data_IF_769677010035
#
_entry.id   IF_769677010035
#
_cell.length_a   1.000
_cell.length_b   1.000
_cell.length_c   1.000
_cell.angle_alpha   90.00
_cell.angle_beta   90.00
_cell.angle_gamma   90.00
#
_symmetry.space_group_name_H-M   'P 1'
#
loop_
_entity.id
_entity.type
_entity.pdbx_description
1 polymer ?
#
# COMPACT_ATOMS: atom_id res chain seq x y z
N UNK A 1 -11.85 13.13 -14.88
CA UNK A 1 -11.34 13.97 -14.35
C UNK A 1 -9.73 14.20 -15.12
N UNK A 2 -9.77 15.65 -16.34
CA UNK A 2 -8.06 16.21 -16.86
C UNK A 2 -7.16 15.85 -16.34
N UNK A 3 -6.35 15.40 -16.53
CA UNK A 3 -4.60 15.12 -15.58
C UNK A 3 -3.98 16.81 -15.94
N UNK A 4 -4.18 17.47 -17.25
CA UNK A 4 -3.69 18.55 -17.50
C UNK A 4 -4.30 19.41 -16.61
N UNK A 5 -5.64 20.11 -16.28
CA UNK A 5 -6.24 20.41 -15.93
C UNK A 5 -5.93 20.52 -14.33
N UNK A 6 -5.55 19.28 -13.90
CA UNK A 6 -5.53 19.48 -12.12
C UNK A 6 -4.06 19.93 -12.13
N UNK A 7 -2.80 19.70 -13.25
CA UNK A 7 -1.61 20.00 -13.30
C UNK A 7 -1.17 21.25 -12.93
N UNK A 8 -2.24 22.05 -13.85
CA UNK A 8 -2.81 23.71 -13.51
C UNK A 8 -2.78 23.86 -12.82
N UNK A 9 -4.22 23.53 -12.27
CA UNK A 9 -4.41 24.02 -10.69
C UNK A 9 -3.44 24.23 -9.82
N UNK A 10 -2.32 22.76 -9.46
CA UNK A 10 -1.30 22.75 -8.91
C UNK A 10 -0.53 24.13 -8.98
N UNK A 11 0.05 24.16 -10.57
CA UNK A 11 0.99 24.67 -10.74
C UNK A 11 0.69 26.48 -10.19
N UNK A 12 -0.28 26.71 -10.72
CA UNK A 12 -1.19 28.13 -10.42
C UNK A 12 -1.07 28.24 -8.67
N UNK A 13 -1.41 27.27 -8.02
CA UNK A 13 -1.60 27.02 -6.71
C UNK A 13 -0.19 27.22 -5.99
N UNK A 14 0.77 27.02 -6.53
CA UNK A 14 2.38 26.77 -6.02
C UNK A 14 2.99 28.33 -6.44
N UNK A 15 2.73 28.62 -7.50
CA UNK A 15 2.85 29.74 -8.34
C UNK A 15 2.47 30.85 -7.72
N UNK A 16 1.55 31.02 -7.01
CA UNK A 16 1.07 31.94 -6.06
C UNK A 16 1.47 32.13 -4.59
N UNK A 17 1.96 31.15 -4.24
CA UNK A 17 2.34 30.89 -2.68
C UNK A 17 3.60 30.88 -3.12
N UNK A 18 4.32 31.05 -4.22
CA UNK A 18 5.88 30.98 -4.36
C UNK A 18 7.10 31.50 -3.19
N UNK A 19 6.83 32.68 -2.79
CA UNK A 19 7.50 33.64 -1.75
C UNK A 19 7.18 32.99 -0.37
N UNK A 20 5.96 32.75 -0.05
CA UNK A 20 5.52 31.86 1.12
C UNK A 20 6.25 30.70 1.19
N UNK A 21 6.16 29.66 0.48
CA UNK A 21 6.61 28.73 0.54
C UNK A 21 8.21 28.34 0.07
N UNK A 22 9.11 29.44 -0.51
CA UNK A 22 10.28 29.72 -0.21
C UNK A 22 10.90 30.08 0.79
N UNK A 23 9.90 30.80 1.88
CA UNK A 23 10.61 31.47 3.08
C UNK A 23 10.32 30.30 4.04
N UNK A 24 9.33 29.61 3.89
CA UNK A 24 9.13 28.51 4.72
C UNK A 24 10.53 27.63 4.15
N UNK A 25 10.56 26.79 3.37
CA UNK A 25 11.80 25.75 2.90
C UNK A 25 13.41 26.62 3.42
N UNK A 26 13.65 28.17 2.93
CA UNK A 26 14.84 28.90 3.13
C UNK A 26 15.46 28.84 4.93
N UNK A 27 13.91 28.58 5.36
CA UNK A 27 14.01 28.82 7.33
C UNK A 27 14.30 27.17 7.67
N UNK A 28 14.49 26.62 6.67
CA UNK A 28 14.21 24.76 7.26
C UNK A 28 15.63 24.45 6.46
N UNK A 29 16.11 24.74 5.43
CA UNK A 29 16.89 24.06 4.71
C UNK A 29 18.36 23.55 5.03
N UNK A 30 18.78 24.55 5.90
CA UNK A 30 19.96 23.62 6.62
C UNK A 30 20.22 22.67 7.57
N UNK A 31 18.72 22.08 8.00
CA UNK A 31 18.72 20.94 8.25
C UNK A 31 17.89 19.77 7.13
N UNK A 32 16.51 20.23 6.87
CA UNK A 32 16.20 18.79 5.96
C UNK A 32 15.24 20.18 4.75
N UNK A 33 15.02 21.02 4.95
CA UNK A 33 14.35 21.75 3.76
C UNK A 33 12.89 21.41 3.47
N UNK A 34 11.61 22.32 4.10
CA UNK A 34 10.54 21.90 3.98
C UNK A 34 9.84 23.13 3.31
N UNK A 35 8.70 22.94 3.06
CA UNK A 35 7.11 23.76 2.83
C UNK A 35 5.94 22.90 3.01
N UNK A 36 4.81 23.25 3.52
CA UNK A 36 3.75 23.11 2.82
C UNK A 36 2.46 24.20 2.23
N UNK A 37 1.10 23.87 1.67
CA UNK A 37 0.73 24.52 1.22
C UNK A 37 -0.57 24.15 1.73
N UNK A 38 -1.52 25.03 2.30
CA UNK A 38 -3.11 24.13 2.58
C UNK A 38 -3.69 24.55 1.09
N UNK A 39 -5.15 23.75 0.92
CA UNK A 39 -6.06 23.78 -0.16
C UNK A 39 -5.09 24.22 -1.16
N UNK A 40 -4.63 23.14 -1.75
CA UNK A 40 -3.63 22.62 -3.02
C UNK A 40 -4.34 22.60 -4.53
N UNK A 41 -5.68 22.48 -3.88
CA UNK A 41 -7.41 21.85 -4.92
C UNK A 41 -8.60 22.21 -3.79
N UNK A 42 -9.12 22.35 -4.75
CA UNK A 42 -10.40 22.49 -5.11
C UNK A 42 -10.82 21.79 -3.98
N UNK A 43 -11.76 21.76 -2.88
CA UNK A 43 -12.67 20.75 -2.21
C UNK A 43 -13.36 20.01 -3.13
N UNK A 44 -14.12 20.11 -3.79
CA UNK A 44 -14.98 19.60 -5.03
C UNK A 44 -14.03 17.90 -5.77
N UNK A 45 -12.54 18.85 -6.07
CA UNK A 45 -11.74 17.78 -6.89
C UNK A 45 -10.75 17.04 -5.67
N UNK A 46 -10.79 17.56 -4.24
CA UNK A 46 -10.60 16.49 -3.17
C UNK A 46 -11.65 15.61 -2.85
N UNK A 47 -12.56 15.82 -2.78
CA UNK A 47 -13.75 15.15 -2.34
C UNK A 47 -14.01 13.91 -3.68
N UNK A 48 -14.08 14.02 -5.05
CA UNK A 48 -13.34 13.74 -6.04
C UNK A 48 -12.53 12.60 -6.05
N UNK A 49 -11.32 12.90 -5.43
CA UNK A 49 -10.64 12.02 -5.50
C UNK A 49 -10.28 11.16 -4.40
N UNK A 50 -11.22 11.49 -3.25
CA UNK A 50 -11.44 10.31 -2.01
C UNK A 50 -12.28 9.65 -2.57
N UNK A 51 -13.29 9.69 -2.82
CA UNK A 51 -14.54 8.61 -3.38
C UNK A 51 -14.50 8.02 -4.83
N UNK A 52 -13.32 8.19 -5.42
CA UNK A 52 -13.26 8.19 -7.00
C UNK A 52 -12.62 6.02 -6.41
N UNK A 53 -12.69 5.42 -5.60
CA UNK A 53 -12.26 4.09 -5.04
C UNK A 53 -12.99 3.74 -3.88
N UNK A 54 -14.60 3.20 -4.19
CA UNK A 54 -15.02 2.41 -3.59
C UNK A 54 -15.16 1.21 -2.45
N UNK A 55 -13.73 1.27 -2.33
CA UNK A 55 -13.29 -0.19 -1.61
C UNK A 55 -13.32 -0.24 0.11
N UNK A 56 -13.86 0.78 0.63
CA UNK A 56 -14.75 1.04 1.81
C UNK A 56 -15.79 0.97 1.88
N UNK A 57 -16.43 0.98 0.88
CA UNK A 57 -17.97 0.96 0.62
C UNK A 57 -18.43 -0.33 1.12
N UNK A 58 -19.59 -0.60 1.65
CA UNK A 58 -20.26 -1.52 3.10
C UNK A 58 -20.44 -2.34 1.27
N UNK A 59 -21.20 -2.29 0.60
CA UNK A 59 -21.93 -3.20 -0.83
C UNK A 59 -20.64 -3.85 -1.48
N UNK A 60 -19.66 -3.25 -1.40
CA UNK A 60 -18.44 -4.03 -1.97
C UNK A 60 -17.79 -5.15 -1.02
N UNK A 61 -17.82 -4.64 0.09
CA UNK A 61 -16.99 -5.33 1.16
C UNK A 61 -17.85 -6.77 1.70
N UNK A 62 -19.10 -6.63 1.38
CA UNK A 62 -20.12 -7.87 1.44
C UNK A 62 -20.28 -8.48 0.07
N UNK A 63 -19.84 -8.10 -0.83
CA UNK A 63 -19.78 -8.70 -1.83
C UNK A 63 -18.44 -10.04 -2.31
N UNK A 64 -17.60 -8.69 -1.48
CA UNK A 64 -16.43 -9.91 -1.29
C UNK A 64 -16.38 -10.95 0.19
N UNK A 65 -16.81 -10.29 0.60
CA UNK A 65 -16.98 -11.14 2.03
C UNK A 65 -18.20 -12.17 1.56
N UNK A 66 -18.80 -12.36 0.66
CA UNK A 66 -19.03 -13.52 0.43
C UNK A 66 -19.12 -14.85 -0.92
N UNK A 67 -18.21 -13.83 -1.42
CA UNK A 67 -17.17 -14.87 -2.39
C UNK A 67 -16.01 -14.84 -2.02
N UNK A 68 -15.39 -14.64 -0.89
CA UNK A 68 -14.80 -15.38 -0.45
C UNK A 68 -14.91 -16.05 0.76
N UNK A 69 -15.86 -16.41 1.38
CA UNK A 69 -16.94 -17.04 2.53
C UNK A 69 -15.90 -16.79 3.81
N UNK A 70 -15.77 -15.51 4.56
CA UNK A 70 -15.58 -15.10 5.50
C UNK A 70 -16.28 -14.26 5.95
N UNK A 71 -16.71 -15.03 7.34
CA UNK A 71 -17.69 -14.03 7.71
C UNK A 71 -17.71 -13.15 8.59
N UNK A 72 -16.46 -12.33 9.08
CA UNK A 72 -15.97 -11.22 9.84
C UNK A 72 -15.08 -10.33 8.85
N UNK A 73 -15.68 -9.77 7.33
CA UNK A 73 -14.51 -8.69 6.72
C UNK A 73 -15.23 -7.25 7.38
N UNK A 74 -14.05 -6.75 7.57
CA UNK A 74 -13.60 -4.90 7.76
C UNK A 74 -13.02 -4.25 6.60
N UNK A 75 -13.34 -3.23 6.13
CA UNK A 75 -12.36 -2.66 5.45
C UNK A 75 -11.24 -1.74 6.04
N UNK A 76 -10.39 -1.63 5.55
CA UNK A 76 -9.08 -0.48 6.18
C UNK A 76 -9.87 1.17 5.84
N UNK A 77 -11.03 1.42 7.21
CA UNK A 77 -11.23 2.97 6.91
C UNK A 77 -10.38 3.71 7.05
N UNK A 78 -8.66 3.38 7.15
CA UNK A 78 -7.51 4.80 7.65
C UNK A 78 -6.79 4.50 6.70
N UNK A 79 -7.30 3.52 5.60
CA UNK A 79 -6.17 3.15 4.64
C UNK A 79 -4.64 3.09 5.17
N UNK A 80 -4.56 2.63 6.37
CA UNK A 80 -3.59 3.10 6.78
C UNK A 80 -2.27 1.82 5.89
N UNK A 81 -2.79 0.92 5.22
CA UNK A 81 -1.67 0.11 4.50
C UNK A 81 -2.37 0.70 3.21
N UNK A 82 -3.72 0.84 2.86
CA UNK A 82 -3.88 1.32 1.09
C UNK A 82 -3.20 2.15 0.44
N UNK A 83 -3.25 2.89 -0.92
CA UNK A 83 -2.49 3.64 -1.13
C UNK A 83 -2.47 3.37 -2.79
N UNK A 84 -1.92 4.43 -3.70
CA UNK A 84 -1.64 4.50 -5.06
C UNK A 84 0.46 3.80 -5.25
N UNK A 85 0.21 2.74 -6.01
CA UNK A 85 1.61 2.14 -6.16
C UNK A 85 1.85 2.35 -7.67
N UNK A 86 3.49 3.13 -7.95
CA UNK A 86 3.82 3.47 -9.35
C UNK A 86 5.00 3.18 -9.04
N UNK A 87 5.38 2.07 -10.12
CA UNK A 87 6.81 1.07 -10.20
C UNK A 87 7.24 1.09 -11.75
N UNK A 88 8.26 1.99 -12.22
CA UNK A 88 9.30 2.15 -13.16
C UNK A 88 9.92 1.03 -13.32
N UNK A 89 10.72 1.21 -14.59
CA UNK A 89 11.48 0.49 -14.87
C UNK A 89 12.87 -0.08 -13.75
N UNK A 90 13.20 -1.80 -14.06
CA UNK A 90 14.02 -2.44 -13.17
C UNK A 90 13.40 -1.75 -11.17
N UNK A 91 12.36 -1.65 -11.02
CA UNK A 91 11.31 -2.07 -9.74
C UNK A 91 10.83 -2.99 -9.56
N UNK A 92 10.67 -3.37 -8.68
CA UNK A 92 10.23 -4.86 -8.12
C UNK A 92 10.05 -4.78 -6.68
N UNK A 93 9.18 -5.97 -6.24
CA UNK A 93 8.90 -6.51 -4.36
C UNK A 93 9.60 -7.67 -4.40
N UNK A 94 10.80 -7.69 -3.84
CA UNK A 94 11.36 -9.31 -3.77
C UNK A 94 10.28 -9.96 -2.81
N UNK A 95 10.28 -11.55 -2.73
CA UNK A 95 8.90 -12.22 -1.89
C UNK A 95 8.56 -11.84 -0.81
N UNK A 96 7.90 -11.57 -0.75
CA UNK A 96 7.40 -11.48 1.25
C UNK A 96 5.91 -11.74 1.58
N UNK A 97 5.97 -11.77 2.38
CA UNK A 97 4.57 -11.71 3.96
C UNK A 97 4.57 -10.48 4.21
N UNK A 98 3.23 -9.92 3.62
CA UNK A 98 2.23 -8.91 4.60
C UNK A 98 2.47 -9.04 5.93
N UNK A 99 2.50 -7.50 6.70
CA UNK A 99 2.17 -7.97 8.09
C UNK A 99 0.97 -8.42 8.38
N UNK A 100 0.62 -9.21 9.71
CA UNK A 100 -0.68 -10.05 9.63
C UNK A 100 -1.68 -9.22 10.58
N UNK A 101 -1.37 -7.88 10.68
CA UNK A 101 -2.69 -7.22 11.26
C UNK A 101 -2.35 -5.19 10.95
N UNK A 102 -3.41 -4.86 11.33
CA UNK A 102 -3.59 -3.54 11.07
C UNK A 102 -2.10 -2.81 12.00
N UNK A 103 -2.59 -1.89 12.01
CA UNK A 103 -1.38 -0.61 12.89
C UNK A 103 -0.96 -0.44 14.09
N UNK A 104 -2.66 -0.89 15.03
CA UNK A 104 -2.67 -1.16 16.22
C UNK A 104 -3.08 -2.88 16.90
N UNK A 105 -2.52 -3.80 15.95
CA UNK A 105 -2.30 -4.89 16.09
C UNK A 105 -4.21 -5.71 16.57
N UNK A 106 -4.66 -4.94 16.52
CA UNK A 106 -6.05 -6.01 17.09
C UNK A 106 -7.11 -6.26 16.05
N UNK A 107 -6.80 -6.46 14.26
CA UNK A 107 -7.19 -6.87 13.26
C UNK A 107 -6.20 -7.50 12.60
N UNK A 108 -6.64 -8.97 12.61
CA UNK A 108 -6.24 -9.77 11.39
C UNK A 108 -6.32 -8.91 9.18
N UNK A 109 -4.98 -8.52 8.98
CA UNK A 109 -5.24 -8.81 7.84
C UNK A 109 -5.07 -9.88 6.72
N UNK A 110 -6.47 -10.21 6.13
CA UNK A 110 -7.19 -11.42 5.94
C UNK A 110 -7.38 -11.07 4.10
N UNK A 111 -7.14 -10.03 3.64
CA UNK A 111 -7.08 -9.90 1.90
C UNK A 111 -6.67 -8.89 1.83
N UNK A 112 -5.89 -8.87 0.43
CA UNK A 112 -4.96 -8.03 -0.08
C UNK A 112 -6.07 -7.63 -1.61
N UNK A 113 -6.38 -6.69 -1.91
CA UNK A 113 -6.74 -5.72 -3.20
C UNK A 113 -6.11 -5.26 -4.00
N UNK A 114 -6.15 -5.71 -5.19
CA UNK A 114 -4.98 -4.98 -5.63
C UNK A 114 -5.15 -4.73 -7.44
N UNK A 115 -5.69 -3.37 -7.81
CA UNK A 115 -6.62 -2.92 -8.73
C UNK A 115 -5.19 -2.08 -9.98
N UNK A 116 -5.61 -2.82 -10.83
CA UNK A 116 -4.28 -2.40 -12.37
C UNK A 116 -4.84 -1.43 -13.25
N UNK A 117 -4.47 -0.02 -12.66
CA UNK A 117 -5.19 1.43 -13.68
C UNK A 117 -4.30 1.79 -15.11
N UNK A 118 -3.00 0.80 -15.47
CA UNK A 118 -2.19 1.42 -16.35
C UNK A 118 -2.76 0.72 -17.51
N UNK A 119 -3.57 1.33 -18.16
CA UNK A 119 -4.18 1.20 -19.83
C UNK A 119 -2.94 0.93 -20.31
N UNK A 120 -3.30 -0.44 -21.74
CA UNK A 120 -2.25 -0.66 -22.86
C UNK A 120 -1.07 -1.88 -21.83
N UNK A 121 -1.32 -2.20 -21.06
CA UNK A 121 -0.28 -2.48 -20.01
C UNK A 121 0.21 -4.23 -20.66
N UNK A 122 1.42 -4.26 -21.51
CA UNK A 122 1.20 -5.48 -22.07
C UNK A 122 2.48 -6.40 -21.54
N UNK A 123 1.36 -7.81 -21.58
CA UNK A 123 2.40 -8.68 -20.88
C UNK A 123 4.28 -9.02 -20.75
N UNK A 124 4.75 -8.79 -21.37
CA UNK A 124 6.24 -8.48 -21.46
C UNK A 124 6.82 -7.25 -21.12
N UNK A 125 6.01 -6.44 -20.61
CA UNK A 125 6.90 -5.30 -19.23
C UNK A 125 6.86 -5.92 -17.96
N UNK A 126 6.29 -6.61 -17.88
CA UNK A 126 6.44 -7.36 -16.44
C UNK A 126 5.93 -6.49 -15.26
N UNK A 127 6.19 -6.14 -14.24
CA UNK A 127 5.51 -5.94 -13.14
C UNK A 127 4.46 -6.66 -12.56
N UNK A 128 4.38 -7.61 -12.72
CA UNK A 128 3.62 -8.51 -12.13
C UNK A 128 3.24 -9.10 -10.81
N UNK A 129 2.24 -9.05 -10.23
CA UNK A 129 2.09 -10.18 -9.37
C UNK A 129 2.22 -11.39 -9.10
N UNK A 130 3.51 -12.07 -8.43
CA UNK A 130 3.85 -13.49 -8.57
C UNK A 130 3.69 -14.42 -6.96
N UNK A 131 2.60 -15.15 -7.15
CA UNK A 131 2.26 -15.95 -5.97
C UNK A 131 2.75 -17.24 -5.96
N UNK A 132 3.14 -17.53 -4.60
CA UNK A 132 4.40 -18.82 -4.26
C UNK A 132 3.69 -19.88 -3.43
N UNK A 133 2.71 -20.47 -3.73
CA UNK A 133 1.56 -21.16 -3.19
C UNK A 133 2.57 -22.53 -2.46
N UNK A 134 3.55 -23.24 -3.17
CA UNK A 134 4.50 -23.78 -2.93
C UNK A 134 5.80 -23.61 -2.35
N UNK A 135 5.81 -22.62 -2.14
CA UNK A 135 6.96 -21.92 -1.45
C UNK A 135 7.70 -21.22 -2.38
N UNK A 136 8.63 -20.45 -1.97
CA UNK A 136 9.97 -19.85 -2.69
C UNK A 136 11.00 -20.50 -3.69
N UNK A 137 10.75 -21.69 -3.14
CA UNK A 137 11.95 -22.89 -4.14
C UNK A 137 11.21 -23.60 -5.62
N UNK A 138 10.02 -22.99 -5.68
CA UNK A 138 9.07 -24.24 -6.49
C UNK A 138 8.56 -22.64 -7.24
N UNK A 139 8.13 -22.87 -8.50
CA UNK A 139 7.98 -21.98 -9.45
C UNK A 139 6.23 -21.36 -9.12
N UNK A 140 6.26 -19.69 -9.57
CA UNK A 140 5.41 -18.95 -9.05
C UNK A 140 4.31 -19.20 -10.04
N UNK A 141 3.01 -18.47 -9.46
CA UNK A 141 2.30 -18.54 -10.55
C UNK A 141 2.03 -16.60 -10.39
N UNK A 142 2.35 -16.46 -11.96
CA UNK A 142 1.84 -15.19 -12.25
C UNK A 142 0.54 -14.60 -12.88
N UNK A 143 0.06 -13.66 -11.70
CA UNK A 143 -1.01 -12.99 -12.32
C UNK A 143 -0.74 -11.17 -13.21
N UNK A 144 -1.12 -11.30 -14.39
CA UNK A 144 -0.37 -10.70 -15.65
C UNK A 144 -1.32 -9.00 -14.94
N UNK A 145 -0.84 -7.91 -14.96
CA UNK A 145 -1.20 -6.17 -14.27
C UNK A 145 -2.14 -5.67 -15.74
N UNK A 146 -2.98 -6.23 -16.05
CA UNK A 146 -3.71 -5.91 -17.00
C UNK A 146 -4.52 -4.98 -16.40
N UNK A 147 -4.58 -3.86 -17.56
CA UNK A 147 -6.25 -2.66 -17.43
C UNK A 147 -7.12 -3.36 -16.70
N UNK A 148 -7.31 -2.27 -16.29
CA UNK A 148 -8.90 -2.86 -15.27
C UNK A 148 -8.91 -4.00 -14.52
N UNK A 149 -8.01 -4.80 -14.27
CA UNK A 149 -8.28 -5.87 -13.28
C UNK A 149 -8.13 -5.58 -11.85
N UNK A 150 -8.86 -6.18 -11.12
CA UNK A 150 -9.26 -6.71 -9.64
C UNK A 150 -8.39 -7.97 -9.44
N UNK A 151 -7.61 -8.36 -8.36
CA UNK A 151 -6.79 -9.13 -7.90
C UNK A 151 -7.36 -9.12 -6.39
N UNK A 152 -7.73 -9.55 -5.97
CA UNK A 152 -8.38 -10.34 -4.43
C UNK A 152 -7.59 -11.67 -3.92
N UNK A 153 -6.41 -11.30 -3.12
CA UNK A 153 -5.86 -12.77 -2.67
C UNK A 153 -5.83 -12.30 -1.35
N UNK A 154 -5.59 -13.89 -0.78
CA UNK A 154 -6.23 -13.90 0.73
C UNK A 154 -4.17 -14.03 1.35
N UNK A 155 -4.52 -13.28 2.70
CA UNK A 155 -3.28 -13.05 3.38
C UNK A 155 -3.01 -13.86 4.39
N UNK A 156 -2.32 -14.73 4.93
CA UNK A 156 -1.77 -15.82 5.93
C UNK A 156 -0.22 -15.81 6.18
N UNK A 157 0.21 -16.46 6.98
CA UNK A 157 1.56 -16.54 6.95
C UNK A 157 2.05 -17.98 5.90
N UNK A 158 1.67 -18.22 4.90
CA UNK A 158 1.98 -18.69 3.58
C UNK A 158 1.22 -17.96 2.23
N UNK A 159 1.00 -17.24 2.70
CA UNK A 159 0.57 -16.39 1.35
C UNK A 159 2.00 -15.37 1.11
N UNK A 160 2.99 -16.00 0.52
CA UNK A 160 3.99 -15.71 -0.31
C UNK A 160 4.11 -14.92 -1.33
N UNK A 161 4.33 -13.45 -1.98
CA UNK A 161 3.77 -13.15 -2.93
C UNK A 161 5.42 -11.69 -3.19
N UNK A 162 5.76 -11.64 -4.71
CA UNK A 162 6.28 -10.32 -5.19
C UNK A 162 5.53 -9.93 -6.47
N UNK A 163 6.60 -8.68 -6.80
CA UNK A 163 6.45 -8.33 -8.23
C UNK A 163 7.30 -8.17 -9.13
N UNK A 164 7.13 -8.95 -10.16
CA UNK A 164 7.93 -9.31 -11.28
C UNK A 164 8.85 -7.57 -11.70
N UNK A 165 9.77 -7.84 -11.86
CA UNK A 165 10.69 -6.09 -12.43
C UNK A 165 9.63 -5.88 -13.50
N UNK A 166 9.79 -4.68 -13.52
CA UNK A 166 9.30 -3.64 -14.67
C UNK A 166 10.40 -3.32 -15.61
N UNK A 167 9.93 -4.05 -16.78
CA UNK A 167 11.43 -4.01 -18.03
C UNK A 167 11.00 -3.20 -19.09
N UNK A 168 9.95 -2.15 -18.60
CA UNK A 168 9.89 -1.02 -19.89
C UNK A 168 10.16 0.51 -18.97
N UNK A 169 10.36 1.17 -19.50
CA UNK A 169 10.69 2.58 -19.29
C UNK A 169 9.10 3.35 -19.57
N UNK A 170 7.94 3.24 -18.46
CA UNK A 170 7.03 3.38 -18.43
C UNK A 170 6.39 2.67 -16.81
N UNK A 171 5.08 3.23 -16.89
CA UNK A 171 4.82 3.20 -15.11
C UNK A 171 3.70 1.93 -14.59
N UNK A 172 3.64 1.05 -13.89
CA UNK A 172 3.04 0.30 -14.27
C UNK A 172 2.45 0.69 -12.39
N UNK A 173 1.33 1.32 -12.96
CA UNK A 173 0.32 2.13 -11.38
C UNK A 173 -0.83 0.86 -11.09
N UNK A 174 -0.82 0.52 -9.34
CA UNK A 174 -1.59 -0.08 -8.93
C UNK A 174 -2.88 0.67 -7.45
N UNK A 175 -3.88 0.72 -7.65
CA UNK A 175 -4.86 1.05 -6.69
C UNK A 175 -4.60 -0.06 -5.60
N UNK A 176 -4.02 -0.24 -4.51
CA UNK A 176 -4.21 -0.86 -3.31
C UNK A 176 -4.79 -1.00 -2.22
N UNK A 177 -5.83 -1.94 -1.56
CA UNK A 177 -6.88 -1.53 -0.31
C UNK A 177 -6.27 -3.27 0.41
N UNK A 178 -6.84 -3.08 1.58
CA UNK A 178 -6.93 -4.26 2.44
C UNK A 178 -7.95 -4.34 3.45
N UNK A 179 -8.48 -5.92 3.53
CA UNK A 179 -9.50 -5.56 4.23
C UNK A 179 -8.91 -7.27 5.45
N UNK A 180 -9.82 -6.72 6.72
CA UNK A 180 -9.60 -6.97 7.97
C UNK A 180 -10.44 -8.12 8.74
N UNK A 181 -9.86 -8.66 9.54
CA UNK A 181 -11.21 -9.58 10.28
C UNK A 181 -10.75 -9.41 11.83
N UNK A 182 -11.39 -10.12 12.60
CA UNK A 182 -11.54 -10.06 13.94
C UNK A 182 -10.85 -11.62 14.39
N UNK A 183 -10.61 -12.55 13.50
CA UNK A 183 -10.42 -13.83 13.65
C UNK A 183 -9.39 -13.80 12.18
N UNK A 184 -8.19 -14.68 12.43
CA UNK A 184 -7.01 -15.20 11.23
C UNK A 184 -7.52 -15.72 10.23
N UNK A 185 -7.64 -16.04 9.10
CA UNK A 185 -8.34 -16.92 7.57
C UNK A 185 -7.71 -18.30 8.38
N UNK A 186 -6.30 -18.74 8.95
CA UNK A 186 -6.16 -19.70 9.09
C UNK A 186 -6.26 -20.12 10.71
N UNK A 187 -6.75 -20.76 11.51
CA UNK A 187 -6.77 -21.47 12.81
C UNK A 187 -5.25 -21.42 13.33
N UNK A 188 -4.10 -21.44 12.80
CA UNK A 188 -2.88 -21.59 12.89
C UNK A 188 -1.60 -20.72 12.33
N UNK A 189 -2.76 -19.44 11.93
CA UNK A 189 -1.81 -18.20 11.82
C UNK A 189 -1.34 -17.60 12.96
N UNK A 190 -0.54 -16.64 12.86
CA UNK A 190 0.38 -16.15 13.74
C UNK A 190 0.49 -14.53 13.89
N UNK A 191 0.84 -13.87 15.10
CA UNK A 191 1.31 -12.53 14.56
C UNK A 191 2.80 -12.54 13.84
N UNK A 192 3.25 -11.68 12.49
CA UNK A 192 3.94 -11.62 12.03
C UNK A 192 4.37 -10.18 11.28
N UNK A 193 5.63 -9.76 11.82
CA UNK A 193 5.55 -8.22 10.82
C UNK A 193 5.82 -8.54 9.42
N UNK A 194 5.57 -7.70 8.38
CA UNK A 194 6.14 -7.32 6.86
C UNK A 194 7.81 -8.28 7.00
N UNK A 195 7.68 -9.81 5.82
CA UNK A 195 8.95 -10.48 6.22
C UNK A 195 9.64 -10.63 4.45
N UNK A 196 10.76 -10.24 4.43
CA UNK A 196 11.17 -9.91 3.25
C UNK A 196 12.31 -11.40 2.97
N UNK A 197 12.23 -11.86 1.51
CA UNK A 197 12.95 -13.11 1.51
C UNK A 197 13.93 -12.96 -0.06
N UNK A 198 14.99 -13.21 -0.09
CA UNK A 198 15.46 -12.96 -1.47
C UNK A 198 14.76 -14.10 -2.28
N UNK A 199 14.92 -13.96 -3.59
CA UNK A 199 14.15 -15.22 -4.69
C UNK A 199 15.23 -15.96 -5.05
N UNK A 200 15.09 -17.41 -5.10
CA UNK A 200 15.30 -18.71 -5.72
C UNK A 200 17.00 -18.25 -5.94
N UNK A 201 17.32 -17.42 -6.77
CA UNK A 201 18.74 -17.05 -7.41
C UNK A 201 19.59 -16.20 -6.33
N UNK A 202 18.81 -15.46 -5.22
CA UNK A 202 19.72 -14.55 -4.86
C UNK A 202 20.00 -15.53 -3.43
N UNK A 203 20.73 -15.84 -2.88
CA UNK A 203 21.09 -16.69 -1.66
C UNK A 203 21.57 -15.76 -0.55
N UNK A 204 22.62 -14.69 -0.99
CA UNK A 204 23.26 -14.67 -0.02
C UNK A 204 22.10 -13.37 0.82
N UNK A 205 21.66 -12.45 -0.15
CA UNK A 205 20.27 -11.29 0.22
C UNK A 205 18.94 -11.99 1.09
N UNK A 206 18.97 -13.28 0.90
CA UNK A 206 17.84 -14.14 1.41
C UNK A 206 18.36 -14.60 2.62
N UNK A 207 19.90 -14.74 3.00
CA UNK A 207 20.06 -15.00 4.40
C UNK A 207 20.44 -13.74 5.13
N UNK A 208 20.45 -12.53 4.74
CA UNK A 208 20.76 -10.82 5.41
C UNK A 208 19.46 -10.50 5.58
N UNK A 209 18.27 -10.97 4.62
CA UNK A 209 16.68 -10.62 4.41
C UNK A 209 16.04 -11.73 5.65
N UNK A 210 16.34 -12.91 5.78
CA UNK A 210 15.99 -13.84 6.76
C UNK A 210 16.11 -13.51 8.35
N UNK A 211 17.75 -12.50 8.39
CA UNK A 211 17.95 -12.00 9.83
C UNK A 211 17.74 -10.68 9.78
N UNK A 212 17.58 -10.16 8.99
CA UNK A 212 16.36 -8.58 9.63
C UNK A 212 15.19 -9.35 10.14
N UNK A 213 14.75 -9.99 8.98
CA UNK A 213 12.88 -10.52 9.36
C UNK A 213 13.05 -10.74 10.84
N UNK A 214 13.82 -11.77 11.49
CA UNK A 214 13.60 -12.29 12.81
C UNK A 214 14.49 -11.39 13.60
N UNK A 215 15.35 -10.46 13.14
CA UNK A 215 15.52 -9.42 14.21
C UNK A 215 14.32 -8.11 14.78
N UNK A 216 13.40 -7.86 13.78
CA UNK A 216 12.10 -7.17 13.65
C UNK A 216 11.57 -7.83 14.05
N UNK A 217 11.21 -9.14 14.11
CA UNK A 217 10.36 -9.65 14.93
C UNK A 217 10.57 -10.06 16.80
N UNK A 218 11.85 -10.09 16.76
CA UNK A 218 12.44 -10.29 18.23
C UNK A 218 11.84 -8.59 18.74
N UNK A 219 12.47 -7.76 18.74
CA UNK A 219 12.13 -6.29 18.69
C UNK A 219 10.42 -6.22 19.20
N UNK A 220 9.64 -6.69 18.15
CA UNK A 220 7.83 -6.28 18.19
C UNK A 220 7.71 -7.64 18.71
N UNK A 221 8.31 -8.15 19.95
CA UNK A 221 7.67 -9.40 20.22
C UNK A 221 7.70 -8.42 21.98
N UNK A 222 8.95 -7.77 22.46
CA UNK A 222 9.08 -7.36 23.57
C UNK A 222 9.04 -5.64 23.21
N UNK A 223 8.59 -5.46 22.29
CA UNK A 223 7.63 -3.82 22.44
C UNK A 223 6.30 -3.98 22.00
N UNK A 224 5.39 -4.98 22.45
CA UNK A 224 3.72 -5.46 22.37
C UNK A 224 2.84 -4.39 21.87
N UNK A 225 3.50 -3.56 22.49
CA UNK A 225 2.69 -1.31 22.08
C UNK A 225 4.14 -1.34 21.75
N UNK A 226 4.44 -0.59 20.50
CA UNK A 226 5.66 0.21 19.72
C UNK A 226 5.10 1.19 20.53
N UNK A 227 6.76 2.20 20.74
CA UNK A 227 7.32 3.36 21.23
C UNK A 227 5.65 4.31 20.87
N UNK A 228 4.75 4.12 21.74
CA UNK A 228 3.86 5.35 21.78
C UNK A 228 4.04 6.91 22.12
N UNK A 229 4.34 7.22 20.89
CA UNK A 229 4.15 8.72 20.47
C UNK A 229 4.84 9.57 19.12
N UNK A 230 4.23 9.55 18.45
CA UNK A 230 4.61 11.30 17.62
C UNK A 230 3.41 11.27 16.43
N UNK A 231 2.40 12.60 17.00
CA UNK A 231 1.36 13.14 16.24
C UNK A 231 0.27 12.41 15.01
N UNK A 232 -0.43 12.13 15.59
CA UNK A 232 -1.94 11.98 15.19
C UNK A 232 -2.56 13.40 15.14
N UNK A 233 -2.98 14.11 13.78
CA UNK A 233 -3.64 15.25 13.97
C UNK A 233 -4.89 15.06 14.63
N UNK A 234 -5.09 16.37 15.62
CA UNK A 234 -6.63 16.47 16.45
C UNK A 234 -7.72 16.92 15.43
N UNK A 235 -8.25 16.45 14.63
CA UNK A 235 -9.22 16.51 14.05
C UNK A 235 -10.64 17.53 14.89
N UNK A 236 -9.73 18.57 15.26
CA UNK A 236 -11.22 19.23 15.80
C UNK A 236 -12.52 19.68 14.83
N UNK A 237 -13.50 19.22 15.12
CA UNK A 237 -14.58 19.82 14.04
C UNK A 237 -14.30 21.65 14.86
N UNK A 238 -13.87 22.51 13.43
CA UNK A 238 -14.50 23.80 13.56
C UNK A 238 -15.51 23.94 12.65
N UNK A 239 -16.68 23.77 12.89
CA UNK A 239 -18.37 24.32 12.57
C UNK A 239 -17.81 25.79 12.22
N UNK A 240 -17.78 26.54 10.96
CA UNK A 240 -17.99 27.71 10.69
C UNK A 240 -19.33 28.38 10.43
N UNK A 241 -20.28 29.05 11.27
CA UNK A 241 -21.18 30.20 11.06
C UNK A 241 -20.23 31.21 10.36
#
# INVERSE_FOLDING_TARGET
>A
MDRDKIAKLISNRLTRGKELLKQQYDKSKNKIGYFYIDNLLPAEIVNEIDNQFPYQNIEVVNCIKHICGIENLQPDEYLYAGGISSMKKNQFLNPHLDNSHDKDRNRWRVLNLLYYVTPNWNDENGGHLELWPNGLKKKQITLYSKFNRLVVMATHQLSWHSVSPVLVDSYRNCVSNYYFSNSPLRLNDKFHVTTFRGRPEQIITNQILKTDSFLRMSIRRLLRKGLRKIYMYTKRRINFC
#
